data_IF_245846771832
#
_entry.id   IF_245846771832
#
_cell.length_a   1.000
_cell.length_b   1.000
_cell.length_c   1.000
_cell.angle_alpha   90.00
_cell.angle_beta   90.00
_cell.angle_gamma   90.00
#
_symmetry.space_group_name_H-M   'P 1'
#
loop_
_entity.id
_entity.type
_entity.pdbx_description
1 polymer ?
#
# COMPACT_ATOMS: atom_id res chain seq x y z
N UNK A 1 -23.89 9.01 1.32
CA UNK A 1 -22.64 8.58 1.48
C UNK A 1 -22.67 6.77 0.89
N UNK A 2 -21.42 6.59 -0.24
CA UNK A 2 -21.81 5.23 -0.57
C UNK A 2 -21.25 4.60 0.38
N UNK A 3 -21.57 3.58 0.25
CA UNK A 3 -21.86 2.13 1.20
C UNK A 3 -20.43 1.05 1.09
N UNK A 4 -19.81 1.85 1.40
CA UNK A 4 -18.08 0.99 1.13
C UNK A 4 -18.38 -0.41 1.45
N UNK A 5 -18.87 -1.55 0.81
CA UNK A 5 -18.78 -3.18 1.29
C UNK A 5 -17.68 -3.44 0.96
N UNK A 6 -17.26 -3.94 2.38
CA UNK A 6 -15.89 -4.59 2.73
C UNK A 6 -16.01 -6.35 2.67
N UNK A 7 -15.72 -6.85 2.01
CA UNK A 7 -15.42 -8.42 1.97
C UNK A 7 -13.95 -9.16 2.89
N UNK A 8 -14.38 -10.12 3.34
CA UNK A 8 -13.39 -10.85 3.73
C UNK A 8 -12.94 -11.91 2.90
N UNK A 9 -11.76 -12.72 2.48
CA UNK A 9 -11.36 -13.83 2.52
C UNK A 9 -10.47 -14.72 3.25
N UNK A 10 -10.94 -15.63 3.94
CA UNK A 10 -10.15 -16.42 4.68
C UNK A 10 -9.99 -17.63 3.89
N UNK A 11 -9.16 -18.54 3.84
CA UNK A 11 -9.00 -19.94 3.84
C UNK A 11 -7.99 -20.64 3.75
N UNK A 12 -7.46 -21.81 3.46
CA UNK A 12 -6.28 -22.73 3.56
C UNK A 12 -4.46 -21.45 2.83
N UNK A 13 -3.55 -22.02 3.15
CA UNK A 13 -2.80 -21.60 1.97
C UNK A 13 -2.81 -22.39 0.46
N UNK A 14 -2.66 -22.00 -0.20
CA UNK A 14 -2.73 -22.50 -1.74
C UNK A 14 -4.15 -22.34 -2.28
N UNK A 15 -4.98 -21.69 -1.54
CA UNK A 15 -6.44 -21.77 -1.77
C UNK A 15 -6.76 -20.93 -3.07
N UNK A 16 -5.77 -20.02 -3.52
CA UNK A 16 -6.20 -19.10 -4.32
C UNK A 16 -6.48 -17.95 -4.15
N UNK A 17 -6.67 -17.19 -2.59
CA UNK A 17 -6.72 -15.92 -2.19
C UNK A 17 -5.96 -14.89 -3.06
N UNK A 18 -5.20 -14.81 -3.57
CA UNK A 18 -4.08 -13.89 -3.97
C UNK A 18 -4.40 -13.78 -5.77
N UNK A 19 -4.77 -15.33 -5.58
CA UNK A 19 -5.36 -15.15 -7.30
C UNK A 19 -6.88 -14.38 -7.72
N UNK A 20 -7.64 -14.45 -6.64
CA UNK A 20 -9.45 -13.83 -6.74
C UNK A 20 -8.90 -12.40 -6.45
N UNK A 21 -8.06 -11.44 -5.63
CA UNK A 21 -7.61 -11.01 -5.41
C UNK A 21 -7.19 -10.15 -6.59
N UNK A 22 -5.79 -10.76 -7.51
CA UNK A 22 -5.65 -10.40 -8.63
C UNK A 22 -6.40 -10.05 -9.81
N UNK A 23 -7.13 -11.09 -10.25
CA UNK A 23 -8.64 -11.26 -10.89
C UNK A 23 -9.76 -9.86 -10.39
N UNK A 24 -9.59 -9.58 -9.38
CA UNK A 24 -10.60 -8.30 -9.00
C UNK A 24 -10.08 -7.21 -9.22
N UNK A 25 -8.51 -7.32 -9.24
CA UNK A 25 -7.89 -6.05 -9.55
C UNK A 25 -7.10 -5.58 -11.31
N UNK A 26 -7.85 -6.79 -11.60
CA UNK A 26 -7.90 -6.92 -13.21
C UNK A 26 -9.16 -6.29 -13.81
N UNK A 27 -9.97 -6.30 -13.09
CA UNK A 27 -11.16 -5.55 -13.53
C UNK A 27 -11.39 -4.24 -12.99
N UNK A 28 -11.22 -4.10 -11.93
CA UNK A 28 -11.13 -2.80 -11.75
C UNK A 28 -9.86 -1.72 -10.55
N UNK A 29 -9.90 -0.44 -11.21
CA UNK A 29 -8.98 0.06 -10.72
C UNK A 29 -9.12 0.25 -9.59
N UNK A 30 -7.69 -0.25 -8.46
CA UNK A 30 -7.64 -0.36 -7.16
C UNK A 30 -6.25 -0.48 -6.90
N UNK A 31 -6.02 -0.19 -5.63
CA UNK A 31 -4.99 -0.78 -4.79
C UNK A 31 -4.49 -1.88 -4.16
N UNK A 32 -3.35 -2.33 -4.50
CA UNK A 32 -2.82 -3.86 -3.67
C UNK A 32 -1.67 -3.44 -2.76
N UNK A 33 -2.27 -3.84 -1.09
CA UNK A 33 -1.37 -3.83 -0.43
C UNK A 33 -0.83 -5.23 0.36
N UNK A 34 -0.20 -5.08 0.81
CA UNK A 34 0.53 -6.22 1.91
C UNK A 34 1.40 -6.28 3.24
N UNK A 35 0.28 -6.51 4.31
CA UNK A 35 0.93 -6.32 5.57
C UNK A 35 2.39 -6.75 5.81
N UNK A 36 2.90 -8.39 5.45
CA UNK A 36 4.73 -8.58 5.24
C UNK A 36 4.58 -9.16 3.82
N UNK A 37 5.84 -9.03 3.26
CA UNK A 37 6.55 -9.13 2.24
C UNK A 37 7.09 -10.67 2.72
N UNK A 38 6.44 -12.03 1.75
CA UNK A 38 6.77 -13.43 2.44
C UNK A 38 8.01 -13.34 1.25
N UNK A 39 8.55 -14.83 1.34
CA UNK A 39 9.93 -15.04 0.68
C UNK A 39 9.58 -15.03 -1.41
N UNK A 40 8.40 -14.77 -1.55
CA UNK A 40 8.21 -14.47 -2.80
C UNK A 40 8.19 -13.07 -3.53
N UNK A 41 8.04 -12.74 -2.87
CA UNK A 41 8.33 -11.05 -2.76
C UNK A 41 7.22 -10.32 -3.18
N UNK A 42 5.91 -10.51 -3.55
CA UNK A 42 4.94 -10.43 -3.74
C UNK A 42 4.45 -9.39 -3.57
N UNK A 43 4.17 -7.75 -4.04
CA UNK A 43 3.59 -6.40 -3.21
C UNK A 43 4.79 -5.28 -3.12
N UNK A 44 4.46 -4.56 -2.56
CA UNK A 44 5.51 -3.13 -2.24
C UNK A 44 5.15 -3.47 -0.54
N UNK A 45 6.53 -3.22 0.09
CA UNK A 45 6.83 -3.03 1.03
C UNK A 45 6.68 -1.51 1.91
N UNK A 46 6.00 -1.04 1.45
CA UNK A 46 5.34 0.50 1.77
C UNK A 46 4.85 0.29 2.88
N UNK A 47 3.62 -1.24 3.28
CA UNK A 47 2.85 -0.50 4.56
C UNK A 47 3.77 -0.99 5.43
N UNK A 48 4.53 -2.34 5.07
CA UNK A 48 5.39 -2.98 6.14
C UNK A 48 6.55 -2.29 6.99
N UNK A 49 6.93 -1.62 5.94
CA UNK A 49 8.35 -0.17 6.43
C UNK A 49 7.28 0.90 7.20
N UNK A 50 5.91 1.45 6.93
CA UNK A 50 5.45 2.50 7.27
C UNK A 50 5.08 2.26 8.54
N UNK A 51 4.88 0.82 9.61
CA UNK A 51 4.70 0.30 10.55
C UNK A 51 6.04 0.49 11.03
N UNK A 52 7.11 -0.44 10.63
CA UNK A 52 8.36 -0.35 11.65
C UNK A 52 8.37 1.01 11.84
N UNK A 53 8.53 2.19 10.80
CA UNK A 53 9.41 3.10 11.18
C UNK A 53 8.38 3.86 12.37
N UNK A 54 7.02 3.92 12.28
CA UNK A 54 5.88 4.23 13.42
C UNK A 54 6.64 3.44 14.32
N UNK A 55 6.63 2.06 14.68
CA UNK A 55 6.58 0.86 16.00
C UNK A 55 8.02 1.59 16.38
N UNK A 56 8.98 1.54 15.47
CA UNK A 56 10.56 1.71 16.07
C UNK A 56 10.49 3.37 16.27
N UNK A 57 9.87 4.45 16.22
CA UNK A 57 9.41 5.56 16.60
C UNK A 57 9.39 6.07 17.97
N UNK A 58 8.74 4.80 18.64
CA UNK A 58 8.49 4.75 19.66
C UNK A 58 7.07 5.40 20.18
N UNK A 59 6.65 5.58 19.76
CA UNK A 59 5.22 6.64 19.74
C UNK A 59 4.05 5.79 19.84
N UNK A 60 4.17 4.29 19.52
CA UNK A 60 3.08 3.29 19.71
C UNK A 60 3.08 2.03 20.48
N UNK A 61 4.40 2.16 21.03
CA UNK A 61 4.63 0.45 21.87
C UNK A 61 3.97 0.55 22.96
N UNK A 62 3.59 1.54 23.70
CA UNK A 62 3.37 1.72 25.02
C UNK A 62 2.29 2.74 25.48
N UNK A 63 1.47 3.28 24.83
CA UNK A 63 0.49 4.18 25.17
C UNK A 63 -0.77 3.38 24.85
N UNK A 64 -1.50 2.49 26.33
CA UNK A 64 -2.87 1.72 26.38
C UNK A 64 -3.57 2.91 25.89
N UNK A 65 -3.70 4.27 25.36
CA UNK A 65 -4.47 4.64 24.91
C UNK A 65 -5.03 4.79 23.37
N UNK A 66 -5.92 3.98 22.78
CA UNK A 66 -6.37 3.62 21.25
C UNK A 66 -6.63 4.70 20.72
N UNK A 67 -7.36 5.73 21.43
CA UNK A 67 -7.90 7.23 20.37
C UNK A 67 -6.71 7.89 19.73
N UNK A 68 -4.94 7.71 21.00
CA UNK A 68 -4.36 7.46 20.25
C UNK A 68 -3.60 6.93 18.57
N UNK A 69 -3.81 5.62 18.83
CA UNK A 69 -3.26 4.29 18.44
C UNK A 69 -4.16 5.02 16.69
N UNK A 70 -5.79 4.84 17.22
CA UNK A 70 -6.55 5.40 15.97
C UNK A 70 -5.82 6.28 15.11
N UNK A 71 -5.48 7.58 15.83
CA UNK A 71 -5.11 9.00 15.03
C UNK A 71 -3.32 8.57 14.26
N UNK A 72 -2.99 7.91 15.09
CA UNK A 72 -1.42 7.50 14.06
C UNK A 72 -2.17 6.35 13.69
N UNK A 73 -3.09 5.50 13.38
CA UNK A 73 -2.80 4.84 11.98
C UNK A 73 -3.52 5.34 11.05
N UNK A 74 -4.71 6.21 10.89
CA UNK A 74 -5.25 7.24 10.21
C UNK A 74 -4.40 8.46 9.28
N UNK A 75 -2.98 8.60 10.19
CA UNK A 75 -2.44 9.58 9.67
C UNK A 75 -1.06 8.26 8.48
N UNK A 76 -0.71 7.18 9.28
CA UNK A 76 -0.29 6.25 8.23
C UNK A 76 -1.26 5.90 6.88
N UNK A 77 -1.98 5.65 6.89
CA UNK A 77 -2.87 4.84 6.10
C UNK A 77 -2.98 6.00 4.82
N UNK A 78 -3.36 7.47 5.74
CA UNK A 78 -3.25 8.55 4.56
C UNK A 78 -1.79 9.17 3.73
N UNK A 79 -1.12 8.95 4.37
CA UNK A 79 0.53 8.93 3.98
C UNK A 79 0.32 7.94 3.01
N UNK A 80 0.06 6.50 3.13
CA UNK A 80 0.19 5.15 1.94
C UNK A 80 -0.95 5.15 0.97
N UNK A 81 -2.14 5.60 0.84
CA UNK A 81 -2.30 5.99 -0.08
C UNK A 81 -2.20 7.43 -0.70
N UNK A 82 -1.82 7.99 -0.38
CA UNK A 82 -1.26 9.52 -1.09
C UNK A 82 -0.51 9.48 -2.03
N UNK A 83 0.91 8.62 -1.34
CA UNK A 83 1.89 7.47 -2.00
C UNK A 83 0.94 6.82 -3.49
N UNK A 84 0.09 5.30 -3.15
CA UNK A 84 -0.73 4.72 -3.89
C UNK A 84 -1.17 6.43 -5.39
N UNK A 85 -2.06 7.01 -4.84
CA UNK A 85 -2.28 7.86 -5.77
C UNK A 85 -1.18 9.07 -6.78
N UNK A 86 -0.74 9.35 -6.12
CA UNK A 86 0.51 10.23 -6.90
C UNK A 86 1.00 8.95 -7.60
N UNK A 87 1.67 8.04 -7.18
CA UNK A 87 2.34 7.39 -8.45
C UNK A 87 1.04 6.30 -9.31
N UNK A 88 -0.26 6.55 -8.80
CA UNK A 88 -1.17 6.68 -9.95
C UNK A 88 -1.57 7.32 -11.01
N UNK A 89 -1.13 8.50 -10.91
CA UNK A 89 -1.83 10.10 -11.45
C UNK A 89 -0.94 10.14 -12.33
N UNK A 90 0.73 9.35 -11.76
CA UNK A 90 1.96 9.37 -13.18
C UNK A 90 1.73 8.59 -13.68
N UNK A 91 1.42 7.51 -13.63
CA UNK A 91 0.88 6.07 -14.13
C UNK A 91 -0.30 6.51 -15.01
N UNK A 92 -1.38 7.02 -15.04
CA UNK A 92 -2.67 7.66 -15.60
C UNK A 92 -2.21 8.61 -16.68
N UNK A 93 -1.53 9.51 -16.42
CA UNK A 93 -0.76 10.72 -17.42
C UNK A 93 0.26 9.87 -18.24
N UNK A 94 1.19 8.92 -18.34
CA UNK A 94 1.94 8.49 -19.16
C UNK A 94 1.46 7.52 -19.31
N UNK A 95 1.22 6.58 -18.99
CA UNK A 95 0.48 5.20 -19.73
C UNK A 95 -0.79 5.13 -20.33
N UNK A 96 -1.51 6.07 -19.35
CA UNK A 96 -3.49 6.03 -19.72
C UNK A 96 -4.03 5.41 -18.46
N UNK A 97 -5.44 5.20 -18.66
CA UNK A 97 -6.48 3.97 -18.06
C UNK A 97 -7.18 3.78 -19.15
N UNK A 98 -7.07 3.06 -19.93
CA UNK A 98 -7.29 1.81 -20.70
C UNK A 98 -7.77 0.60 -19.96
N UNK A 99 -8.95 -0.15 -20.41
CA UNK A 99 -8.79 -1.09 -19.78
C UNK A 99 -7.48 -2.44 -19.98
N UNK A 100 -6.75 -2.35 -20.43
CA UNK A 100 -6.05 -2.90 -20.39
C UNK A 100 -4.84 -2.70 -19.49
N UNK A 101 -4.73 -1.30 -19.26
CA UNK A 101 -3.37 -0.87 -18.90
C UNK A 101 -3.60 -1.52 -17.07
N UNK A 102 -5.09 -2.10 -16.45
CA UNK A 102 -5.48 -2.31 -15.18
C UNK A 102 -4.60 -3.41 -14.97
N UNK A 103 -3.93 -4.00 -15.88
CA UNK A 103 -2.96 -5.42 -15.78
C UNK A 103 -1.39 -4.99 -15.27
N UNK A 104 -1.13 -3.67 -15.59
CA UNK A 104 -0.03 -2.96 -16.16
C UNK A 104 -0.35 -1.97 -14.29
N UNK A 105 -0.69 -2.02 -14.18
CA UNK A 105 -1.29 -1.09 -13.02
C UNK A 105 -1.27 -1.96 -11.67
N UNK A 106 -1.82 -3.12 -11.88
CA UNK A 106 -1.45 -4.27 -11.01
C UNK A 106 -0.23 -5.12 -11.16
N UNK A 107 0.60 -5.10 -11.90
CA UNK A 107 1.81 -5.79 -11.63
C UNK A 107 2.95 -4.84 -11.47
N UNK A 108 3.45 -3.31 -11.43
CA UNK A 108 3.55 -2.36 -10.66
C UNK A 108 3.61 -2.13 -8.87
N UNK A 109 2.11 -2.87 -8.72
CA UNK A 109 1.95 -3.07 -7.12
C UNK A 109 2.44 -4.25 -7.00
N UNK A 110 2.24 -5.40 -7.56
CA UNK A 110 2.67 -7.03 -7.02
C UNK A 110 3.71 -7.02 -7.56
N UNK A 111 4.83 -6.50 -8.16
CA UNK A 111 5.75 -6.60 -8.31
C UNK A 111 6.95 -5.33 -9.06
N UNK A 112 6.96 -4.52 -7.76
CA UNK A 112 7.43 -3.28 -8.36
C UNK A 112 9.10 -3.43 -8.81
N UNK A 113 9.69 -4.05 -7.69
CA UNK A 113 10.96 -4.51 -8.21
C UNK A 113 11.33 -5.17 -9.82
N UNK A 114 10.18 -5.69 -10.39
CA UNK A 114 10.36 -6.60 -11.34
C UNK A 114 10.32 -5.65 -12.24
N UNK A 115 9.15 -4.54 -12.36
CA UNK A 115 8.91 -3.53 -13.25
C UNK A 115 9.54 -2.60 -13.42
N UNK A 116 9.61 -2.06 -12.34
CA UNK A 116 11.29 -0.58 -12.30
C UNK A 116 12.27 -0.61 -11.86
N UNK A 117 12.74 -1.58 -11.11
CA UNK A 117 13.87 -2.05 -10.70
C UNK A 117 14.04 -1.38 -9.37
N UNK A 118 12.97 -1.00 -8.55
CA UNK A 118 13.06 -0.24 -7.03
C UNK A 118 11.32 -0.36 -6.78
N UNK A 119 11.61 -0.73 -5.74
CA UNK A 119 10.01 -0.53 -4.83
C UNK A 119 9.99 1.27 -4.49
N UNK A 120 9.34 1.22 -5.81
CA UNK A 120 9.06 2.99 -6.16
C UNK A 120 8.09 3.77 -4.98
N UNK A 121 6.73 2.74 -4.39
CA UNK A 121 5.64 3.10 -3.42
C UNK A 121 6.57 3.01 -2.13
N UNK A 122 7.29 2.33 -1.77
CA UNK A 122 8.25 2.21 -0.42
C UNK A 122 9.07 3.01 -0.11
N UNK A 123 10.02 3.81 -1.81
CA UNK A 123 10.92 4.51 -1.49
C UNK A 123 10.05 5.96 -1.37
N UNK A 124 8.70 6.03 -1.79
CA UNK A 124 8.05 7.30 -2.13
C UNK A 124 7.71 7.56 -0.80
N UNK A 125 6.94 6.51 -0.24
CA UNK A 125 6.19 6.52 1.42
C UNK A 125 7.46 7.12 2.22
N UNK A 126 8.55 6.23 2.25
CA UNK A 126 9.57 6.77 3.01
C UNK A 126 10.01 8.18 3.13
N UNK A 127 10.09 8.67 1.96
CA UNK A 127 10.46 9.88 1.80
C UNK A 127 9.62 10.95 2.61
N UNK A 128 8.04 11.11 1.79
CA UNK A 128 6.93 11.67 2.77
C UNK A 128 6.77 11.74 3.97
N UNK A 129 7.35 10.46 4.88
CA UNK A 129 7.59 9.77 5.95
C UNK A 129 8.41 11.43 6.55
N UNK A 130 9.96 11.26 5.98
CA UNK A 130 11.13 12.05 6.50
C UNK A 130 10.49 13.57 6.18
N UNK A 131 10.09 14.33 5.26
CA UNK A 131 9.74 15.33 5.16
C UNK A 131 8.54 16.08 5.94
N UNK A 132 7.57 14.65 6.52
CA UNK A 132 6.73 15.60 7.65
C UNK A 132 7.09 15.87 9.28
N UNK A 133 7.97 14.54 9.49
CA UNK A 133 9.14 14.98 10.60
C UNK A 133 9.54 15.88 10.64
N UNK A 134 10.70 16.71 9.28
CA UNK A 134 11.30 17.37 9.31
C UNK A 134 10.58 18.97 9.53
N UNK A 135 8.98 19.40 9.18
CA UNK A 135 8.68 20.13 9.38
C UNK A 135 7.23 20.01 10.92
N UNK A 136 7.64 18.86 11.53
CA UNK A 136 7.00 19.00 13.39
C UNK A 136 8.28 19.34 14.26
N UNK A 137 9.15 19.77 13.64
CA UNK A 137 10.60 20.08 14.49
C UNK A 137 10.95 21.76 14.04
#
# INVERSE_FOLDING_TARGET
MSNIKTRFLVNTSGSGKTRLAFEGLCQNWGFYFVGAIDMNGIGSGDLQRLLSLHIESKTVVHSQDVEENIKITQRCLRRLLLCRLLVFSIFAEHIGTAVEHKKLWLLLQALPRAVYRSDIFSILMTQLFIVEIARER
#
